data_IF_912213862476
#
_entry.id   IF_912213862476
#
_cell.length_a   1.000
_cell.length_b   1.000
_cell.length_c   1.000
_cell.angle_alpha   90.00
_cell.angle_beta   90.00
_cell.angle_gamma   90.00
#
_symmetry.space_group_name_H-M   'P 1'
#
loop_
_entity.id
_entity.type
_entity.pdbx_description
1 polymer ?
#
# COMPACT_ATOMS: atom_id res chain seq x y z
N UNK A 1 -20.54 152.27 57.18
CA UNK A 1 -19.88 151.61 57.52
C UNK A 1 -20.43 150.50 58.84
N UNK A 2 -20.48 149.21 58.66
CA UNK A 2 -20.54 148.19 59.14
C UNK A 2 -20.97 146.64 59.04
N UNK A 3 -19.94 145.89 58.63
CA UNK A 3 -20.02 144.71 57.72
C UNK A 3 -21.67 143.16 58.64
N UNK A 4 -21.75 142.75 57.58
CA UNK A 4 -22.02 140.97 58.04
C UNK A 4 -21.79 140.77 57.10
N UNK A 5 -21.39 139.50 57.57
CA UNK A 5 -20.76 138.30 56.29
C UNK A 5 -20.06 136.81 57.46
N UNK A 6 -21.08 136.31 57.99
CA UNK A 6 -20.59 135.10 58.71
C UNK A 6 -21.41 133.89 58.63
N UNK A 7 -22.29 133.47 57.78
CA UNK A 7 -23.33 132.04 57.99
C UNK A 7 -23.16 131.28 56.79
N UNK A 8 -22.52 131.63 55.59
CA UNK A 8 -22.30 130.57 54.69
C UNK A 8 -21.01 129.26 54.67
N UNK A 9 -20.20 129.31 55.35
CA UNK A 9 -19.50 128.40 55.66
C UNK A 9 -19.70 127.12 56.22
N UNK A 10 -20.88 126.61 57.06
CA UNK A 10 -21.13 125.65 57.96
C UNK A 10 -22.14 124.80 57.28
N UNK A 11 -23.22 125.30 56.80
CA UNK A 11 -23.58 124.21 55.64
C UNK A 11 -22.97 123.49 54.71
N UNK A 12 -21.97 123.92 53.82
CA UNK A 12 -21.18 123.44 52.80
C UNK A 12 -20.54 121.55 53.52
N UNK A 13 -19.81 122.62 54.78
CA UNK A 13 -19.21 121.41 55.51
C UNK A 13 -19.71 120.01 55.96
N UNK A 14 -21.49 120.30 55.87
CA UNK A 14 -22.07 119.02 56.19
C UNK A 14 -22.38 118.47 55.54
N UNK A 15 -22.79 118.91 54.04
CA UNK A 15 -22.97 118.01 53.09
C UNK A 15 -22.08 116.85 52.63
N UNK A 16 -20.74 117.82 52.58
CA UNK A 16 -19.50 116.78 52.14
C UNK A 16 -19.49 115.75 53.11
N UNK A 17 -19.39 115.37 54.14
CA UNK A 17 -19.54 114.58 55.12
C UNK A 17 -20.14 113.62 55.22
N UNK A 18 -21.39 114.36 54.53
CA UNK A 18 -22.63 112.69 54.62
C UNK A 18 -22.64 112.56 53.29
N UNK A 19 -21.90 112.91 52.28
CA UNK A 19 -21.65 112.20 50.82
C UNK A 19 -20.32 111.12 51.08
N UNK A 20 -19.63 111.74 51.85
CA UNK A 20 -18.26 110.30 52.47
C UNK A 20 -18.64 109.20 52.96
N UNK A 21 -19.65 109.23 53.85
CA UNK A 21 -20.30 108.44 54.94
C UNK A 21 -20.95 107.34 53.69
N UNK A 22 -22.07 108.07 52.68
CA UNK A 22 -22.98 106.78 51.97
C UNK A 22 -21.85 106.43 50.82
N UNK A 23 -20.80 106.97 50.40
CA UNK A 23 -19.99 106.43 49.64
C UNK A 23 -18.76 104.70 50.34
N UNK A 24 -19.10 105.22 51.44
CA UNK A 24 -18.06 104.14 52.06
C UNK A 24 -19.20 102.88 52.38
N UNK A 25 -20.54 102.95 52.99
CA UNK A 25 -21.77 102.64 53.45
C UNK A 25 -21.61 101.66 51.97
N UNK A 26 -22.18 101.89 50.72
CA UNK A 26 -22.36 101.57 49.57
C UNK A 26 -20.84 100.56 48.72
N UNK A 27 -19.95 101.28 49.36
CA UNK A 27 -18.33 100.50 48.78
C UNK A 27 -18.36 99.12 49.80
N UNK A 28 -18.34 98.85 51.28
CA UNK A 28 -18.96 98.08 51.77
C UNK A 28 -19.61 96.80 51.70
N UNK A 29 -21.26 97.51 51.38
CA UNK A 29 -21.86 96.42 50.90
C UNK A 29 -21.32 96.13 49.14
N UNK A 30 -21.28 96.82 48.05
CA UNK A 30 -20.56 96.49 47.10
C UNK A 30 -19.29 95.02 47.56
N UNK A 31 -18.72 94.90 48.52
CA UNK A 31 -17.78 94.54 48.83
C UNK A 31 -18.04 93.34 49.48
N UNK A 32 -19.00 93.30 50.07
CA UNK A 32 -19.69 92.26 50.85
C UNK A 32 -20.49 91.14 50.07
N UNK A 33 -21.16 91.66 48.85
CA UNK A 33 -21.99 90.73 47.73
C UNK A 33 -20.47 90.39 46.64
N UNK A 34 -19.24 90.87 46.76
CA UNK A 34 -18.13 90.83 45.66
C UNK A 34 -17.83 89.43 46.39
N UNK A 35 -17.38 89.33 48.14
CA UNK A 35 -16.98 88.37 48.83
C UNK A 35 -18.15 87.00 48.63
N UNK A 36 -18.98 87.57 48.94
CA UNK A 36 -20.01 86.52 48.95
C UNK A 36 -20.09 85.61 47.21
N UNK A 37 -20.25 86.29 46.17
CA UNK A 37 -20.10 85.57 45.27
C UNK A 37 -18.83 85.32 45.23
N UNK A 38 -17.39 85.81 45.84
CA UNK A 38 -16.13 85.06 45.36
C UNK A 38 -16.44 84.04 46.10
N UNK A 39 -16.96 83.54 47.21
CA UNK A 39 -16.83 81.80 47.91
C UNK A 39 -17.50 81.02 47.13
N UNK A 40 -18.69 81.65 46.78
CA UNK A 40 -19.21 80.59 45.75
C UNK A 40 -18.88 80.19 44.38
N UNK A 41 -18.12 80.65 44.29
CA UNK A 41 -17.07 80.49 42.78
C UNK A 41 -15.70 79.73 43.50
N UNK A 42 -15.78 79.92 44.89
CA UNK A 42 -14.21 79.13 45.41
C UNK A 42 -14.80 77.87 45.61
N UNK A 43 -16.05 77.59 45.70
CA UNK A 43 -16.84 76.48 46.44
C UNK A 43 -17.18 75.83 45.00
N UNK A 44 -17.71 76.60 43.73
CA UNK A 44 -18.12 75.81 42.71
C UNK A 44 -16.74 74.97 41.95
N UNK A 45 -15.35 75.88 42.15
CA UNK A 45 -14.29 75.44 41.81
C UNK A 45 -13.32 74.44 42.65
N UNK A 46 -12.88 74.44 43.92
CA UNK A 46 -13.05 73.30 44.82
C UNK A 46 -14.10 71.75 44.12
N UNK A 47 -15.19 72.10 44.25
CA UNK A 47 -16.16 70.76 43.56
C UNK A 47 -15.99 70.52 42.14
N UNK A 48 -15.67 71.60 41.09
CA UNK A 48 -14.85 70.95 39.85
C UNK A 48 -13.63 70.24 39.78
N UNK A 49 -12.97 70.63 40.66
CA UNK A 49 -11.00 69.92 41.00
C UNK A 49 -11.77 69.14 41.71
N UNK A 50 -12.28 69.06 42.72
CA UNK A 50 -12.59 67.28 42.80
C UNK A 50 -12.79 66.16 42.17
N UNK A 51 -14.35 66.92 41.23
CA UNK A 51 -15.22 66.11 40.34
C UNK A 51 -13.56 66.05 38.84
N UNK A 52 -12.47 66.66 38.86
CA UNK A 52 -11.82 66.37 37.94
C UNK A 52 -10.67 65.73 38.41
N UNK A 53 -10.58 65.32 39.47
CA UNK A 53 -9.25 64.62 40.65
C UNK A 53 -9.97 63.01 40.40
N UNK A 54 -11.56 63.31 40.75
CA UNK A 54 -12.09 61.92 40.65
C UNK A 54 -12.36 61.58 39.03
N UNK A 55 -12.47 62.20 38.01
CA UNK A 55 -12.38 61.44 37.11
C UNK A 55 -11.29 61.49 36.40
N UNK A 56 -10.49 61.59 36.93
CA UNK A 56 -8.73 61.29 36.80
C UNK A 56 -8.13 59.94 37.01
N UNK A 57 -8.70 59.87 38.76
CA UNK A 57 -8.41 58.87 39.32
C UNK A 57 -9.17 57.56 38.62
N UNK A 58 -10.78 57.80 38.28
CA UNK A 58 -11.48 56.30 37.91
C UNK A 58 -10.69 56.48 36.40
N UNK A 59 -10.08 57.46 35.42
CA UNK A 59 -9.86 57.10 34.26
C UNK A 59 -8.01 56.05 34.51
N UNK A 60 -7.66 56.86 35.75
CA UNK A 60 -6.19 56.24 35.92
C UNK A 60 -6.33 54.92 36.14
N UNK A 61 -7.48 54.51 36.62
CA UNK A 61 -7.56 52.89 37.70
C UNK A 61 -8.39 52.12 36.04
N UNK A 62 -9.42 53.07 35.32
CA UNK A 62 -9.73 52.12 34.03
C UNK A 62 -8.55 51.60 33.05
N UNK A 63 -7.04 52.91 33.06
CA UNK A 63 -6.13 52.76 32.08
C UNK A 63 -5.16 51.80 32.28
N UNK A 64 -5.48 51.82 33.77
CA UNK A 64 -4.36 50.19 34.32
C UNK A 64 -5.03 49.42 34.18
N UNK A 65 -6.49 49.33 34.48
CA UNK A 65 -7.21 47.35 34.53
C UNK A 65 -7.05 47.45 32.72
N UNK A 66 -7.01 48.14 31.44
CA UNK A 66 -6.90 47.53 30.07
C UNK A 66 -5.79 47.56 30.12
N UNK A 67 -4.81 47.85 30.52
CA UNK A 67 -2.86 47.92 30.24
C UNK A 67 -3.14 46.56 30.94
N UNK A 68 -3.48 45.64 31.82
CA UNK A 68 -2.93 44.70 32.90
C UNK A 68 -3.87 43.04 31.65
N UNK A 69 -5.14 43.99 31.42
CA UNK A 69 -5.68 42.94 30.49
C UNK A 69 -5.44 42.81 29.15
N UNK A 70 -4.89 43.51 28.75
CA UNK A 70 -3.55 43.52 27.61
C UNK A 70 -2.71 42.93 27.77
N UNK A 71 -1.53 42.93 28.58
CA UNK A 71 -1.01 42.51 28.96
C UNK A 71 -0.94 40.62 29.11
N UNK A 72 -1.95 40.56 30.09
CA UNK A 72 -2.50 38.84 30.25
C UNK A 72 -2.75 38.54 28.78
N UNK A 73 -3.43 39.28 27.94
CA UNK A 73 -4.12 38.41 27.01
C UNK A 73 -2.50 38.48 25.81
N UNK A 74 -1.78 39.51 25.56
CA UNK A 74 -0.40 38.74 25.16
C UNK A 74 0.45 37.92 25.70
N UNK A 75 0.40 37.35 26.79
CA UNK A 75 1.02 36.67 27.33
C UNK A 75 0.10 35.07 27.03
N UNK A 76 -1.02 35.32 27.05
CA UNK A 76 -2.07 33.90 26.82
C UNK A 76 -1.64 33.61 25.14
N UNK A 77 -1.93 34.56 24.89
CA UNK A 77 -1.93 34.59 23.22
C UNK A 77 0.08 33.99 22.20
N UNK A 78 0.59 34.02 23.41
CA UNK A 78 1.98 34.01 23.15
C UNK A 78 2.46 32.63 23.79
N UNK A 79 1.81 32.04 24.84
CA UNK A 79 2.04 31.20 25.43
C UNK A 79 1.42 29.84 24.49
N UNK A 80 -0.12 30.12 24.07
CA UNK A 80 -0.70 29.26 22.90
C UNK A 80 -0.16 29.30 21.62
N UNK A 81 0.56 30.47 20.97
CA UNK A 81 1.02 30.00 19.38
C UNK A 81 2.51 29.36 20.04
N UNK A 82 3.38 29.52 21.23
CA UNK A 82 4.40 28.73 21.16
C UNK A 82 4.08 26.95 21.18
N UNK A 83 3.19 26.82 22.46
CA UNK A 83 2.61 25.15 22.37
C UNK A 83 2.19 25.05 21.21
N UNK A 84 1.28 24.92 20.29
CA UNK A 84 0.71 25.37 18.82
C UNK A 84 1.99 25.05 18.16
N UNK A 85 2.90 25.77 17.93
CA UNK A 85 4.09 25.67 17.13
C UNK A 85 5.20 24.18 17.59
N UNK A 86 5.22 23.93 19.18
CA UNK A 86 5.77 23.11 19.74
C UNK A 86 4.75 21.45 19.00
N UNK A 87 3.60 21.83 18.95
CA UNK A 87 2.81 20.23 18.69
C UNK A 87 3.22 19.87 16.74
N UNK A 88 2.77 21.27 16.05
CA UNK A 88 3.38 21.41 14.77
C UNK A 88 4.89 20.81 14.72
N UNK A 89 5.61 21.17 15.46
CA UNK A 89 7.07 20.68 14.83
C UNK A 89 6.78 19.08 15.44
N UNK A 90 6.51 18.69 16.92
CA UNK A 90 6.89 17.46 17.18
C UNK A 90 5.66 16.24 15.40
N UNK A 91 4.53 17.02 15.75
CA UNK A 91 3.71 15.83 14.48
C UNK A 91 4.71 15.88 13.17
N UNK A 92 5.35 16.80 12.56
CA UNK A 92 6.57 16.90 11.83
C UNK A 92 7.29 15.85 12.07
N UNK A 93 7.84 16.07 13.43
CA UNK A 93 9.00 15.43 12.75
C UNK A 93 9.14 13.68 12.89
N UNK A 94 7.37 13.23 13.92
CA UNK A 94 6.95 11.75 13.71
C UNK A 94 6.40 11.58 12.43
N UNK A 95 6.03 12.29 11.45
CA UNK A 95 5.68 11.71 10.11
C UNK A 95 7.05 11.90 9.28
N UNK A 96 8.19 13.14 9.72
CA UNK A 96 9.16 12.60 8.90
C UNK A 96 10.08 11.34 9.10
N UNK A 97 10.13 10.78 10.30
CA UNK A 97 10.63 9.86 10.70
C UNK A 97 9.82 8.36 10.13
N UNK A 98 8.52 8.61 9.94
CA UNK A 98 7.74 7.54 9.40
C UNK A 98 8.05 7.71 7.99
N UNK A 99 7.83 8.73 7.04
CA UNK A 99 8.78 8.85 6.05
C UNK A 99 10.16 8.33 5.32
N UNK A 100 10.89 8.46 6.47
CA UNK A 100 12.27 7.63 6.30
C UNK A 100 12.40 6.37 6.32
N UNK A 101 11.84 5.71 7.38
CA UNK A 101 11.45 4.23 7.91
C UNK A 101 10.94 3.34 6.51
N UNK A 102 9.88 4.45 5.62
CA UNK A 102 9.27 3.76 4.51
C UNK A 102 10.19 3.78 3.61
N UNK A 103 11.24 5.12 3.57
CA UNK A 103 11.89 4.95 2.46
C UNK A 103 12.79 3.89 2.24
N UNK A 104 13.64 3.71 4.09
CA UNK A 104 14.63 2.78 4.25
C UNK A 104 13.86 1.22 3.61
N UNK A 105 12.71 0.70 3.91
CA UNK A 105 12.36 -0.51 3.72
C UNK A 105 12.11 -0.58 2.15
N UNK A 106 11.65 0.89 1.35
CA UNK A 106 11.57 0.45 -0.05
C UNK A 106 13.00 0.61 -0.80
N UNK A 107 14.28 1.20 -0.13
CA UNK A 107 15.40 0.18 -0.49
C UNK A 107 15.46 -0.89 -0.34
N UNK A 108 15.46 -1.48 0.92
CA UNK A 108 15.80 -2.89 1.21
C UNK A 108 15.33 -3.61 0.11
N UNK A 109 13.99 -3.43 0.14
CA UNK A 109 13.25 -4.69 -1.00
C UNK A 109 13.63 -4.01 -2.63
N UNK A 110 14.18 -3.13 -3.05
CA UNK A 110 14.60 -3.02 -4.25
C UNK A 110 15.78 -3.65 -4.44
N UNK A 111 16.81 -3.80 -3.17
CA UNK A 111 17.95 -4.55 -3.10
C UNK A 111 17.66 -5.79 -3.40
N UNK A 112 16.68 -6.52 -2.69
CA UNK A 112 16.27 -7.83 -2.56
C UNK A 112 15.74 -8.65 -3.33
N UNK A 113 14.81 -7.58 -4.47
CA UNK A 113 14.96 -7.50 -5.47
C UNK A 113 15.28 -7.73 -6.47
N UNK A 114 16.84 -7.01 -6.35
CA UNK A 114 17.41 -7.01 -7.73
C UNK A 114 18.47 -8.56 -7.45
N UNK A 115 18.84 -8.50 -6.12
CA UNK A 115 19.22 -9.48 -5.93
C UNK A 115 19.29 -11.50 -6.09
N UNK A 116 17.72 -10.86 -5.85
CA UNK A 116 16.53 -12.53 -6.07
C UNK A 116 16.48 -12.59 -8.04
N UNK A 117 16.32 -11.50 -7.96
CA UNK A 117 15.86 -11.38 -9.59
C UNK A 117 16.62 -12.64 -10.31
N UNK A 118 17.85 -12.72 -9.73
CA UNK A 118 18.52 -13.07 -11.60
C UNK A 118 18.36 -14.68 -11.26
N UNK A 119 18.69 -15.31 -10.24
CA UNK A 119 18.36 -16.90 -10.15
C UNK A 119 16.72 -17.03 -10.54
N UNK A 120 16.03 -16.62 -10.24
CA UNK A 120 14.55 -16.78 -10.94
C UNK A 120 14.71 -16.23 -11.99
N UNK A 121 15.18 -15.29 -13.38
CA UNK A 121 15.25 -15.36 -14.78
C UNK A 121 15.92 -16.06 -14.94
N UNK A 122 16.95 -16.80 -14.53
CA UNK A 122 17.49 -18.04 -15.16
C UNK A 122 16.80 -18.94 -15.01
N UNK A 123 15.64 -19.49 -13.98
CA UNK A 123 15.29 -20.62 -13.46
C UNK A 123 14.04 -20.56 -14.81
N UNK A 124 13.28 -19.41 -14.61
CA UNK A 124 12.01 -19.31 -15.88
C UNK A 124 12.84 -19.27 -16.92
N UNK A 125 13.78 -18.75 -17.41
CA UNK A 125 13.84 -18.70 -18.86
C UNK A 125 14.33 -20.10 -19.14
N UNK A 126 15.10 -20.94 -17.91
CA UNK A 126 15.47 -22.83 -18.32
C UNK A 126 14.40 -23.54 -18.83
N UNK A 127 13.03 -23.15 -17.81
CA UNK A 127 12.12 -23.81 -17.61
C UNK A 127 11.00 -23.90 -18.58
N UNK A 128 10.66 -22.36 -19.33
CA UNK A 128 10.03 -21.29 -20.64
C UNK A 128 10.94 -21.96 -21.69
N UNK A 129 12.09 -21.95 -21.90
CA UNK A 129 12.75 -22.65 -23.06
C UNK A 129 12.58 -24.28 -23.34
N UNK A 130 12.34 -25.44 -22.45
CA UNK A 130 12.23 -26.67 -21.90
C UNK A 130 10.44 -26.68 -22.42
N UNK A 131 9.59 -25.64 -22.02
CA UNK A 131 8.36 -25.82 -22.29
C UNK A 131 8.01 -25.41 -23.92
N UNK A 132 8.19 -24.41 -24.21
CA UNK A 132 8.76 -24.28 -25.52
C UNK A 132 9.32 -25.33 -26.98
N UNK A 133 10.39 -25.78 -26.16
CA UNK A 133 10.82 -27.10 -26.90
C UNK A 133 9.94 -28.58 -27.08
N UNK A 134 9.33 -28.63 -26.07
CA UNK A 134 8.48 -29.46 -26.05
C UNK A 134 7.20 -29.36 -26.53
N UNK A 135 6.63 -28.03 -26.69
CA UNK A 135 5.09 -28.28 -27.43
C UNK A 135 5.51 -27.81 -28.58
N UNK A 136 6.70 -26.99 -29.37
CA UNK A 136 6.37 -26.52 -30.66
C UNK A 136 7.78 -27.42 -31.31
N UNK A 137 8.42 -28.07 -30.64
CA UNK A 137 9.48 -28.81 -32.04
C UNK A 137 9.45 -30.83 -31.58
N UNK A 138 9.26 -31.14 -32.48
CA UNK A 138 8.97 -32.37 -32.80
C UNK A 138 9.96 -33.12 -31.39
N UNK A 139 9.40 -33.97 -30.70
CA UNK A 139 9.93 -34.83 -30.14
C UNK A 139 10.70 -35.75 -31.04
N UNK A 140 11.99 -35.78 -30.83
CA UNK A 140 12.68 -36.83 -31.50
C UNK A 140 12.53 -38.21 -31.75
N UNK A 141 11.78 -39.37 -32.60
CA UNK A 141 11.20 -40.30 -32.87
C UNK A 141 11.73 -41.68 -31.73
N UNK A 142 13.40 -41.69 -31.83
CA UNK A 142 14.81 -42.08 -31.04
C UNK A 142 14.45 -42.14 -29.91
N UNK A 143 14.00 -40.89 -29.38
CA UNK A 143 14.20 -40.74 -27.65
C UNK A 143 12.71 -41.09 -27.34
N UNK A 144 11.81 -41.79 -28.25
CA UNK A 144 10.26 -41.66 -27.65
C UNK A 144 10.08 -43.40 -27.99
N UNK A 145 10.83 -43.91 -28.73
CA UNK A 145 10.47 -45.33 -29.03
C UNK A 145 11.57 -46.46 -27.26
N UNK A 146 12.31 -45.62 -26.77
CA UNK A 146 13.08 -46.27 -25.61
C UNK A 146 11.71 -45.72 -24.35
N UNK A 147 11.30 -46.47 -23.23
CA UNK A 147 10.89 -46.54 -22.14
C UNK A 147 11.50 -45.09 -21.23
N UNK A 148 13.08 -45.18 -21.38
CA UNK A 148 14.04 -44.80 -20.69
C UNK A 148 14.36 -42.88 -21.37
N UNK A 149 13.61 -43.08 -22.43
CA UNK A 149 13.60 -41.42 -22.85
C UNK A 149 12.38 -40.89 -22.68
N UNK A 150 11.56 -41.15 -22.26
CA UNK A 150 10.19 -40.63 -21.95
C UNK A 150 10.14 -40.36 -20.48
N UNK A 151 10.81 -41.06 -19.75
CA UNK A 151 11.23 -41.04 -17.83
C UNK A 151 12.21 -39.80 -18.15
N UNK A 152 13.25 -39.54 -19.21
CA UNK A 152 14.22 -39.02 -19.22
C UNK A 152 13.88 -37.34 -19.10
N UNK A 153 12.80 -37.36 -20.17
CA UNK A 153 12.35 -36.32 -20.85
C UNK A 153 11.44 -35.74 -19.81
N UNK A 154 10.56 -36.45 -18.72
CA UNK A 154 10.01 -35.87 -17.56
C UNK A 154 10.80 -35.67 -16.41
N UNK A 155 11.73 -36.02 -16.10
CA UNK A 155 12.90 -36.10 -14.76
C UNK A 155 13.13 -34.81 -15.53
N UNK A 156 13.64 -34.53 -16.69
CA UNK A 156 14.40 -33.67 -16.50
C UNK A 156 13.36 -31.97 -16.53
N UNK A 157 12.13 -31.85 -16.99
CA UNK A 157 11.43 -31.28 -17.65
C UNK A 157 11.09 -30.87 -15.74
N UNK A 158 10.92 -31.67 -15.22
CA UNK A 158 10.20 -31.78 -13.59
C UNK A 158 11.73 -30.77 -12.75
N UNK A 159 12.78 -31.49 -12.82
CA UNK A 159 13.68 -30.54 -12.59
C UNK A 159 14.03 -28.91 -12.33
N UNK A 160 13.86 -29.10 -13.87
CA UNK A 160 13.54 -27.31 -14.14
C UNK A 160 12.25 -26.59 -13.50
N UNK A 161 11.35 -27.35 -13.04
CA UNK A 161 9.87 -27.18 -12.59
C UNK A 161 10.65 -26.63 -11.51
N UNK A 162 11.68 -27.48 -10.74
CA UNK A 162 11.81 -27.61 -9.41
C UNK A 162 12.75 -26.18 -9.25
N UNK A 163 13.56 -26.32 -10.04
CA UNK A 163 14.53 -25.25 -10.36
C UNK A 163 13.89 -24.14 -9.99
N UNK A 164 12.74 -23.63 -10.71
CA UNK A 164 12.31 -22.53 -11.28
C UNK A 164 11.06 -22.26 -9.17
N UNK A 165 10.41 -23.52 -8.90
CA UNK A 165 10.04 -23.54 -7.88
C UNK A 165 10.84 -23.06 -6.17
N UNK A 166 11.90 -23.69 -6.53
CA UNK A 166 12.74 -23.27 -5.65
C UNK A 166 13.13 -21.68 -5.47
N UNK A 167 13.59 -21.42 -6.62
CA UNK A 167 13.92 -19.85 -6.95
C UNK A 167 13.08 -18.86 -6.36
N UNK A 168 11.71 -19.42 -6.80
CA UNK A 168 9.93 -18.41 -6.44
C UNK A 168 10.04 -18.62 -5.00
N UNK A 169 10.18 -19.52 -3.98
CA UNK A 169 10.01 -20.02 -2.81
C UNK A 169 11.56 -19.11 -1.79
N UNK A 170 12.45 -19.11 -2.22
CA UNK A 170 13.59 -18.58 -1.83
C UNK A 170 13.55 -17.01 -1.73
N UNK A 171 12.92 -16.58 -3.39
CA UNK A 171 12.41 -15.17 -2.99
C UNK A 171 11.40 -14.27 -2.36
N UNK A 172 9.81 -15.31 -2.06
CA UNK A 172 8.97 -15.01 -1.22
C UNK A 172 9.59 -15.43 0.42
N UNK A 173 10.28 -16.38 0.54
CA UNK A 173 10.84 -16.28 1.35
C UNK A 173 11.64 -15.60 2.36
N UNK A 174 12.65 -15.02 1.18
CA UNK A 174 13.44 -13.54 1.88
C UNK A 174 12.82 -12.39 1.59
N UNK A 175 12.24 -12.40 0.56
CA UNK A 175 11.66 -11.13 0.33
C UNK A 175 10.53 -10.65 1.42
N UNK A 176 9.65 -11.25 1.41
CA UNK A 176 8.63 -11.25 2.83
C UNK A 176 7.71 -10.33 2.65
N UNK A 177 7.76 -9.62 0.95
CA UNK A 177 7.26 -8.17 1.02
C UNK A 177 7.05 -8.08 -0.77
N UNK A 178 6.94 -8.70 -1.84
CA UNK A 178 5.79 -8.79 -2.76
C UNK A 178 4.36 -8.93 -2.30
N UNK A 179 4.12 -9.05 -1.19
CA UNK A 179 3.00 -8.78 -0.74
C UNK A 179 2.13 -7.51 -0.35
N UNK A 180 2.97 -6.52 -0.27
CA UNK A 180 2.56 -5.05 -0.16
C UNK A 180 3.38 -3.80 -0.70
N UNK A 181 4.10 -4.06 -1.86
CA UNK A 181 4.44 -3.10 -2.18
C UNK A 181 3.26 -2.40 -3.36
N UNK A 182 3.71 -0.76 -3.63
CA UNK A 182 2.46 -0.37 -3.85
C UNK A 182 3.46 0.27 -5.35
N UNK A 183 4.34 0.21 -5.93
CA UNK A 183 5.19 0.15 -7.42
C UNK A 183 4.32 -0.58 -7.92
N UNK A 184 3.89 -0.08 -9.17
CA UNK A 184 3.33 -0.59 -10.57
C UNK A 184 3.80 -1.83 -10.78
N UNK A 185 5.32 -1.63 -11.15
CA UNK A 185 6.38 -2.74 -11.59
C UNK A 185 6.39 -3.96 -10.58
N UNK A 186 6.06 -4.22 -9.10
CA UNK A 186 6.55 -5.06 -8.20
C UNK A 186 4.68 -5.55 -8.49
N UNK A 187 3.72 -5.04 -8.32
CA UNK A 187 2.40 -5.27 -8.88
C UNK A 187 2.36 -6.23 -9.52
N UNK A 188 2.73 -5.45 -10.87
CA UNK A 188 2.75 -6.51 -12.10
C UNK A 188 3.52 -7.73 -12.27
N UNK A 189 4.49 -7.82 -11.54
CA UNK A 189 5.70 -9.22 -11.11
C UNK A 189 5.04 -10.01 -10.49
N UNK A 190 4.23 -9.17 -9.26
CA UNK A 190 3.89 -10.40 -8.39
C UNK A 190 2.26 -11.06 -8.83
N UNK A 191 1.41 -10.09 -9.90
CA UNK A 191 0.45 -10.89 -11.05
C UNK A 191 0.86 -12.07 -11.48
N UNK A 192 1.88 -11.40 -12.18
CA UNK A 192 2.38 -12.64 -13.41
C UNK A 192 2.60 -13.95 -12.38
N UNK A 193 3.42 -14.34 -11.03
CA UNK A 193 3.43 -14.99 -10.36
C UNK A 193 2.58 -15.66 -10.19
N UNK A 194 1.44 -14.87 -9.58
CA UNK A 194 -0.09 -15.45 -9.10
C UNK A 194 -0.74 -15.81 -10.31
N UNK A 195 -0.76 -15.54 -11.83
CA UNK A 195 -1.15 -16.55 -12.83
C UNK A 195 -0.27 -17.56 -13.23
N UNK A 196 0.91 -17.64 -12.85
CA UNK A 196 1.76 -18.88 -12.64
C UNK A 196 1.68 -19.85 -11.89
N UNK A 197 0.94 -19.63 -10.25
CA UNK A 197 0.37 -20.46 -9.49
C UNK A 197 -0.41 -20.73 -9.82
N UNK A 198 -1.85 -20.23 -10.20
CA UNK A 198 -3.19 -20.07 -10.22
C UNK A 198 -3.02 -21.45 -11.93
N UNK A 199 -1.86 -21.06 -12.84
CA UNK A 199 -1.71 -22.53 -13.51
C UNK A 199 -1.21 -23.90 -13.55
N UNK A 200 -0.42 -23.63 -12.52
CA UNK A 200 -0.22 -24.93 -12.08
C UNK A 200 -1.21 -25.54 -11.34
N UNK A 201 -1.86 -24.67 -10.43
CA UNK A 201 -2.87 -25.31 -9.49
C UNK A 201 -4.70 -26.04 -10.32
N UNK A 202 -4.69 -24.82 -11.38
CA UNK A 202 -6.20 -25.18 -11.82
C UNK A 202 -6.07 -25.79 -13.00
N UNK A 203 -7.07 -26.40 -13.03
CA UNK A 203 -7.73 -27.26 -14.59
C UNK A 203 -8.58 -26.20 -15.24
N UNK A 204 -8.05 -26.31 -16.10
CA UNK A 204 -8.84 -25.72 -17.34
C UNK A 204 -9.87 -25.97 -18.42
N UNK A 205 -11.12 -25.91 -17.15
CA UNK A 205 -12.28 -26.52 -17.31
C UNK A 205 -13.43 -25.87 -18.92
N UNK A 206 -12.24 -24.87 -19.66
CA UNK A 206 -12.86 -24.79 -21.12
C UNK A 206 -12.10 -26.14 -22.08
N UNK A 207 -11.44 -26.54 -22.42
CA UNK A 207 -10.57 -27.85 -22.78
C UNK A 207 -11.36 -29.31 -21.83
N UNK A 208 -12.32 -29.84 -22.33
CA UNK A 208 -13.12 -30.92 -21.87
C UNK A 208 -11.69 -32.24 -21.08
N UNK A 209 -10.49 -31.88 -22.00
CA UNK A 209 -10.03 -33.17 -21.99
C UNK A 209 -8.26 -32.39 -21.46
N UNK A 210 -8.26 -31.14 -20.99
CA UNK A 210 -7.22 -30.76 -20.46
C UNK A 210 -7.17 -30.99 -18.68
N UNK A 211 -6.51 -31.58 -18.63
CA UNK A 211 -6.25 -31.71 -16.90
C UNK A 211 -5.73 -30.88 -16.22
N UNK A 212 -5.01 -30.36 -15.51
CA UNK A 212 -4.35 -29.14 -14.40
C UNK A 212 -2.65 -29.95 -15.26
N UNK A 213 -2.09 -28.32 -15.04
CA UNK A 213 -0.74 -28.97 -14.44
C UNK A 213 -0.29 -29.88 -12.89
N UNK A 214 -1.41 -29.52 -12.29
CA UNK A 214 -1.38 -30.18 -11.01
C UNK A 214 -0.42 -30.47 -10.05
N UNK A 215 0.53 -29.32 -9.80
CA UNK A 215 1.19 -29.07 -8.73
C UNK A 215 0.80 -28.07 -7.68
N UNK A 216 0.13 -29.00 -6.87
CA UNK A 216 -0.90 -27.97 -5.75
C UNK A 216 0.48 -27.01 -4.71
N UNK A 217 -0.42 -26.19 -4.37
CA UNK A 217 0.18 -25.54 -3.09
C UNK A 217 1.50 -25.87 -1.89
N UNK A 218 0.65 -27.52 -1.86
CA UNK A 218 1.73 -27.80 -0.96
C UNK A 218 2.62 -28.78 -1.36
N UNK A 219 2.92 -29.63 -2.40
CA UNK A 219 3.56 -30.26 -3.70
C UNK A 219 5.11 -29.00 -3.56
N UNK A 220 4.57 -27.67 -4.33
CA UNK A 220 5.28 -27.16 -4.60
C UNK A 220 6.23 -26.94 -3.22
N UNK A 221 5.76 -26.34 -2.33
CA UNK A 221 6.44 -25.88 -1.27
C UNK A 221 7.07 -27.52 -0.62
N UNK A 222 6.80 -28.24 -0.71
CA UNK A 222 7.79 -29.35 -0.03
C UNK A 222 8.71 -29.83 -1.47
N UNK A 223 8.37 -29.63 -2.58
CA UNK A 223 9.44 -29.56 -3.32
C UNK A 223 10.59 -28.38 -3.37
N UNK A 224 10.19 -27.32 -2.93
CA UNK A 224 11.32 -26.18 -2.89
C UNK A 224 11.97 -26.36 -1.67
N UNK A 225 11.41 -26.80 -0.71
CA UNK A 225 12.35 -27.55 1.01
C UNK A 225 13.17 -28.45 0.26
N UNK A 226 12.56 -29.38 -0.44
CA UNK A 226 13.41 -30.24 -0.87
C UNK A 226 14.53 -30.16 -2.00
N UNK A 227 13.87 -29.19 -2.29
CA UNK A 227 15.31 -28.64 -3.41
C UNK A 227 16.57 -27.93 -2.57
N UNK A 228 16.47 -27.32 -1.34
CA UNK A 228 17.54 -26.86 -0.53
C UNK A 228 18.10 -28.01 0.35
N UNK A 229 19.60 -28.09 -0.02
CA UNK A 229 20.67 -28.88 0.76
C UNK A 229 20.73 -28.40 2.47
N UNK A 230 20.82 -27.15 2.02
CA UNK A 230 21.02 -26.53 3.80
C UNK A 230 21.21 -24.98 3.59
N UNK A 231 21.44 -23.89 4.60
CA UNK A 231 21.96 -22.25 4.68
C UNK A 231 23.69 -22.60 4.64
N UNK A 232 24.03 -21.66 3.76
CA UNK A 232 25.56 -21.81 3.67
C UNK A 232 25.97 -20.32 4.04
N UNK A 233 26.86 -19.69 5.28
CA UNK A 233 27.00 -18.67 5.72
C UNK A 233 28.34 -17.75 4.79
N UNK A 234 29.28 -18.49 4.45
CA UNK A 234 30.00 -18.92 3.31
C UNK A 234 29.89 -18.46 2.16
N UNK A 235 28.98 -18.91 1.75
CA UNK A 235 27.87 -18.96 0.75
C UNK A 235 27.05 -17.75 0.16
N UNK A 236 26.87 -17.12 1.81
CA UNK A 236 26.11 -15.72 1.56
C UNK A 236 27.15 -14.76 1.30
N UNK A 237 28.70 -14.37 1.27
CA UNK A 237 29.16 -13.19 0.83
C UNK A 237 30.01 -14.05 -0.53
N UNK A 238 29.82 -14.96 -1.42
CA UNK A 238 29.88 -15.36 -2.75
C UNK A 238 29.45 -15.53 -3.58
N UNK A 239 27.95 -16.51 -3.21
CA UNK A 239 27.11 -16.27 -4.33
C UNK A 239 25.56 -15.03 -4.11
N UNK A 240 26.59 -13.72 -4.18
CA UNK A 240 25.64 -13.08 -4.57
C UNK A 240 24.52 -12.62 -2.76
N UNK A 241 24.75 -13.85 -2.32
CA UNK A 241 24.12 -13.66 -0.64
C UNK A 241 22.77 -14.24 -0.48
N UNK A 242 22.29 -15.13 -1.67
CA UNK A 242 21.57 -16.11 -1.32
C UNK A 242 21.79 -17.17 -0.60
N UNK A 243 22.67 -17.18 0.32
CA UNK A 243 22.86 -18.01 1.69
C UNK A 243 22.34 -19.48 1.41
N UNK A 244 21.57 -19.67 0.29
CA UNK A 244 20.70 -21.65 0.05
C UNK A 244 21.75 -22.60 -1.07
N UNK A 245 22.19 -23.28 -0.71
CA UNK A 245 22.37 -24.35 -1.60
C UNK A 245 21.31 -25.14 -2.05
N UNK A 246 21.22 -25.32 -3.42
CA UNK A 246 20.05 -25.83 -4.04
C UNK A 246 20.71 -27.02 -4.63
N UNK A 247 19.63 -27.99 -4.64
CA UNK A 247 20.47 -29.33 -5.83
C UNK A 247 20.51 -28.95 -7.24
N UNK A 248 21.56 -29.48 -7.71
CA UNK A 248 22.13 -29.90 -8.65
C UNK A 248 21.33 -31.32 -9.04
N UNK A 249 21.26 -31.47 -10.89
CA UNK A 249 20.73 -32.41 -11.31
C UNK A 249 20.84 -34.15 -10.74
N UNK A 250 22.06 -34.28 -10.92
CA UNK A 250 22.35 -35.40 -10.57
C UNK A 250 21.90 -35.93 -8.83
N UNK A 251 22.06 -35.22 -7.71
CA UNK A 251 21.02 -35.16 -6.97
C UNK A 251 19.80 -35.34 -6.45
N UNK A 252 19.35 -34.54 -7.94
CA UNK A 252 17.48 -34.34 -7.57
C UNK A 252 16.96 -35.73 -8.27
N UNK A 253 18.22 -36.47 -9.49
CA UNK A 253 18.24 -37.87 -9.90
C UNK A 253 18.06 -38.95 -9.00
N UNK A 254 18.98 -38.58 -8.10
CA UNK A 254 19.51 -40.02 -7.21
C UNK A 254 17.98 -39.69 -6.12
N UNK A 255 17.43 -38.84 -5.93
CA UNK A 255 16.35 -38.54 -4.72
C UNK A 255 14.85 -38.64 -5.40
N UNK A 256 15.07 -39.02 -6.79
CA UNK A 256 14.00 -38.48 -7.53
C UNK A 256 12.43 -39.47 -7.32
N UNK A 257 12.93 -41.31 -6.88
CA UNK A 257 11.51 -41.92 -6.68
C UNK A 257 11.39 -41.74 -5.36
N UNK A 258 12.48 -40.93 -4.37
CA UNK A 258 11.79 -41.32 -2.79
C UNK A 258 11.06 -39.64 -3.06
N UNK A 259 11.52 -38.64 -3.35
CA UNK A 259 11.20 -37.07 -2.85
C UNK A 259 10.71 -36.36 -3.62
N UNK A 260 10.63 -36.33 -5.11
CA UNK A 260 10.17 -35.78 -5.99
C UNK A 260 8.66 -36.23 -6.81
N UNK A 261 9.08 -37.70 -7.10
CA UNK A 261 8.07 -38.62 -8.00
C UNK A 261 6.51 -38.16 -7.76
N UNK A 262 6.49 -38.59 -6.23
CA UNK A 262 4.94 -38.13 -6.10
C UNK A 262 4.06 -37.02 -6.07
N UNK A 263 5.39 -35.22 -5.56
CA UNK A 263 4.57 -34.37 -5.54
C UNK A 263 4.76 -33.67 -6.83
N UNK A 264 5.40 -34.13 -7.82
CA UNK A 264 5.57 -34.02 -9.57
C UNK A 264 4.72 -35.01 -10.02
N UNK A 265 3.62 -35.63 -9.74
CA UNK A 265 3.24 -37.26 -10.49
C UNK A 265 1.80 -36.39 -11.22
N UNK A 266 1.33 -35.69 -10.68
CA UNK A 266 0.73 -34.42 -11.80
C UNK A 266 1.43 -34.19 -13.13
N UNK A 267 2.12 -33.76 -12.60
CA UNK A 267 3.15 -32.92 -14.06
C UNK A 267 3.60 -33.88 -14.54
N UNK A 268 4.03 -34.74 -14.47
CA UNK A 268 4.46 -35.81 -15.07
C UNK A 268 3.13 -36.48 -15.99
N UNK A 269 1.95 -36.78 -15.82
CA UNK A 269 0.81 -36.66 -16.00
C UNK A 269 0.58 -36.07 -17.34
N UNK A 270 0.69 -34.74 -16.74
CA UNK A 270 0.70 -33.40 -18.40
C UNK A 270 0.91 -33.92 -19.32
N UNK A 271 2.30 -34.34 -18.39
CA UNK A 271 4.15 -34.74 -20.07
C UNK A 271 3.15 -36.09 -20.93
N UNK A 272 2.66 -37.09 -20.06
CA UNK A 272 2.40 -38.65 -20.88
C UNK A 272 1.16 -38.50 -21.56
N UNK A 273 0.49 -36.85 -21.05
CA UNK A 273 -0.88 -36.99 -22.13
C UNK A 273 -0.63 -36.34 -23.36
N UNK A 274 0.17 -35.14 -22.86
CA UNK A 274 0.48 -34.43 -24.31
C UNK A 274 1.32 -35.39 -25.37
N UNK A 275 2.27 -35.81 -24.68
CA UNK A 275 2.84 -36.86 -25.42
C UNK A 275 1.81 -38.05 -26.22
N UNK A 276 1.00 -38.43 -25.59
CA UNK A 276 -0.20 -39.62 -26.24
C UNK A 276 -0.83 -38.86 -27.16
N UNK A 277 -1.60 -37.36 -26.94
CA UNK A 277 -2.17 -36.73 -27.99
C UNK A 277 -1.24 -36.60 -29.28
N UNK A 278 -0.33 -36.15 -29.10
CA UNK A 278 0.62 -35.60 -30.01
C UNK A 278 0.67 -37.22 -30.86
N UNK A 279 0.71 -38.28 -30.42
CA UNK A 279 0.80 -39.28 -31.36
C UNK A 279 -0.25 -39.90 -31.74
N UNK A 280 -1.52 -39.55 -31.34
CA UNK A 280 -2.63 -39.85 -31.62
C UNK A 280 -3.05 -39.01 -32.83
N UNK A 281 -2.54 -37.77 -33.14
CA UNK A 281 -3.15 -36.71 -34.30
C UNK A 281 -4.27 -36.03 -33.73
N UNK A 282 -4.97 -36.29 -32.55
CA UNK A 282 -6.34 -35.53 -31.74
C UNK A 282 -5.82 -33.91 -31.22
N UNK A 283 -6.62 -33.22 -31.12
CA UNK A 283 -6.15 -31.60 -30.73
C UNK A 283 -5.61 -31.85 -29.43
N UNK A 284 -4.39 -30.93 -29.38
CA UNK A 284 -3.19 -31.57 -28.33
C UNK A 284 -3.47 -31.22 -26.92
N UNK A 285 -3.48 -31.75 -25.99
CA UNK A 285 -4.06 -31.24 -24.52
C UNK A 285 -2.53 -30.45 -23.72
N UNK A 286 -2.08 -29.60 -24.74
CA UNK A 286 -0.65 -28.61 -24.37
C UNK A 286 -1.07 -27.47 -24.47
N UNK A 287 -2.38 -27.17 -23.66
CA UNK A 287 -2.86 -25.88 -23.37
C UNK A 287 -2.07 -25.07 -22.93
N UNK A 288 -2.23 -26.10 -21.03
CA UNK A 288 -1.55 -25.19 -19.79
C UNK A 288 0.17 -25.44 -20.18
N UNK A 289 0.49 -26.10 -20.51
CA UNK A 289 1.71 -26.11 -20.95
C UNK A 289 2.65 -24.74 -21.19
N UNK A 290 1.53 -24.50 -22.77
CA UNK A 290 1.71 -22.92 -23.24
C UNK A 290 1.48 -21.94 -22.68
N UNK A 291 0.48 -21.97 -22.16
CA UNK A 291 -0.06 -20.79 -20.79
C UNK A 291 1.30 -20.84 -19.86
N UNK A 292 1.73 -21.52 -19.41
CA UNK A 292 2.96 -21.68 -18.82
C UNK A 292 3.88 -21.09 -18.86
N UNK A 293 4.13 -21.78 -20.21
CA UNK A 293 5.28 -20.99 -21.38
C UNK A 293 5.28 -19.68 -21.04
N UNK A 294 4.23 -19.23 -21.63
CA UNK A 294 3.95 -17.40 -22.03
C UNK A 294 4.20 -16.96 -21.08
N UNK A 295 3.43 -17.34 -19.45
CA UNK A 295 3.87 -16.77 -18.41
C UNK A 295 4.87 -16.73 -18.13
N UNK A 296 5.71 -17.37 -17.92
CA UNK A 296 6.80 -17.40 -17.52
C UNK A 296 7.84 -16.51 -18.62
N UNK A 297 7.72 -16.71 -19.87
CA UNK A 297 8.40 -15.20 -20.90
C UNK A 297 7.98 -14.03 -20.61
N UNK A 298 6.72 -13.97 -19.74
CA UNK A 298 6.61 -12.50 -19.61
C UNK A 298 7.04 -12.24 -18.32
N UNK A 299 7.32 -13.02 -17.29
CA UNK A 299 8.04 -13.03 -16.00
C UNK A 299 9.23 -12.99 -16.00
N UNK A 300 10.27 -13.44 -17.29
CA UNK A 300 11.97 -13.38 -17.72
C UNK A 300 11.90 -11.66 -18.50
N UNK A 301 10.74 -11.03 -18.70
CA UNK A 301 10.72 -10.03 -19.72
C UNK A 301 10.72 -9.27 -18.78
N UNK A 302 9.85 -9.13 -17.13
CA UNK A 302 9.88 -8.06 -16.44
C UNK A 302 10.81 -8.48 -15.26
N UNK A 303 11.58 -9.06 -15.28
CA UNK A 303 12.85 -9.20 -14.94
C UNK A 303 14.05 -8.79 -15.41
N UNK A 304 14.29 -8.91 -16.33
CA UNK A 304 15.26 -8.85 -17.46
C UNK A 304 15.48 -7.38 -17.78
N UNK A 305 15.52 -6.55 -17.00
CA UNK A 305 15.59 -4.99 -16.93
C UNK A 305 16.63 -4.44 -18.15
N UNK A 306 17.97 -5.54 -18.12
CA UNK A 306 19.01 -5.17 -18.60
C UNK A 306 18.79 -6.39 -20.16
N UNK A 307 17.65 -6.65 -20.67
CA UNK A 307 17.56 -7.30 -21.76
C UNK A 307 18.55 -8.57 -22.31
N UNK A 308 19.56 -8.86 -21.14
CA UNK A 308 20.41 -10.25 -21.47
C UNK A 308 19.82 -11.38 -21.92
N UNK A 309 18.38 -11.89 -21.73
CA UNK A 309 18.43 -12.85 -22.25
C UNK A 309 17.05 -12.67 -23.14
N UNK A 310 16.46 -11.34 -23.06
CA UNK A 310 15.30 -11.59 -24.01
C UNK A 310 15.30 -10.27 -25.29
N UNK A 311 15.94 -10.71 -26.59
CA UNK A 311 16.38 -9.92 -27.67
C UNK A 311 14.71 -8.68 -28.27
N UNK A 312 15.28 -8.13 -28.88
CA UNK A 312 14.46 -7.05 -29.47
C UNK A 312 13.05 -7.57 -30.10
N UNK A 313 12.96 -8.76 -30.20
CA UNK A 313 11.74 -9.42 -30.91
C UNK A 313 11.02 -10.45 -29.59
N UNK A 314 10.76 -9.46 -28.72
CA UNK A 314 10.08 -10.18 -27.99
C UNK A 314 8.77 -11.49 -28.17
N UNK A 315 8.37 -11.33 -29.35
CA UNK A 315 7.11 -12.19 -29.29
C UNK A 315 7.11 -13.50 -30.43
N UNK A 316 8.89 -13.44 -30.10
CA UNK A 316 9.50 -14.82 -30.67
C UNK A 316 9.39 -16.01 -30.10
N UNK A 317 9.95 -15.30 -28.87
CA UNK A 317 10.20 -16.56 -27.22
C UNK A 317 8.98 -17.35 -27.37
N UNK A 318 7.44 -16.69 -27.11
CA UNK A 318 6.75 -17.45 -26.96
C UNK A 318 5.71 -18.17 -27.88
N UNK A 319 5.97 -19.81 -28.02
CA UNK A 319 5.27 -20.42 -28.21
C UNK A 319 3.94 -20.22 -29.31
N UNK A 320 3.18 -20.47 -30.06
CA UNK A 320 2.07 -20.90 -30.59
C UNK A 320 0.33 -20.64 -29.52
N UNK A 321 -0.31 -19.81 -29.75
CA UNK A 321 -1.05 -19.57 -28.82
C UNK A 321 -1.72 -21.23 -28.72
N UNK A 322 -2.50 -21.27 -27.38
CA UNK A 322 -3.27 -22.48 -27.53
C UNK A 322 -4.64 -22.05 -27.94
N UNK A 323 -5.33 -23.51 -28.56
CA UNK A 323 -6.30 -23.69 -29.38
C UNK A 323 -7.27 -22.69 -28.26
N UNK A 324 -7.18 -23.39 -27.29
CA UNK A 324 -8.60 -23.09 -26.20
C UNK A 324 -7.86 -22.30 -25.18
N UNK A 325 -8.27 -20.86 -25.24
CA UNK A 325 -7.88 -19.96 -24.10
C UNK A 325 -7.06 -20.04 -23.46
N UNK A 326 -5.49 -18.98 -24.39
CA UNK A 326 -4.38 -18.31 -23.50
C UNK A 326 -4.92 -17.56 -22.74
N UNK A 327 -4.51 -16.89 -21.53
CA UNK A 327 -4.82 -15.58 -20.64
C UNK A 327 -3.48 -14.72 -20.60
N UNK A 328 -2.54 -14.78 -21.65
CA UNK A 328 -1.21 -14.25 -21.59
C UNK A 328 -1.35 -13.12 -22.29
N UNK A 329 -0.32 -12.40 -22.13
CA UNK A 329 -0.12 -10.85 -22.36
C UNK A 329 0.00 -10.73 -24.24
N UNK A 330 -0.41 -11.61 -25.17
CA UNK A 330 -0.02 -11.50 -26.35
C UNK A 330 -1.05 -11.29 -27.08
N UNK A 331 -1.09 -10.05 -28.41
CA UNK A 331 -1.71 -9.99 -29.47
C UNK A 331 -2.41 -11.11 -29.98
N UNK A 332 -3.48 -11.50 -29.55
CA UNK A 332 -4.52 -12.74 -30.28
C UNK A 332 -4.56 -13.98 -29.27
N UNK A 333 -3.77 -13.68 -27.82
CA UNK A 333 -4.11 -14.52 -26.66
C UNK A 333 -4.89 -14.21 -25.72
N UNK A 334 -5.96 -13.96 -25.92
CA UNK A 334 -7.15 -13.27 -25.20
C UNK A 334 -7.38 -11.31 -25.96
N UNK A 335 -8.42 -11.07 -25.33
CA UNK A 335 -9.18 -9.92 -26.03
C UNK A 335 -7.79 -8.74 -25.87
N UNK A 336 -6.78 -8.57 -25.32
CA UNK A 336 -6.13 -7.61 -25.06
C UNK A 336 -6.59 -7.07 -23.28
N UNK A 337 -7.44 -8.11 -22.82
CA UNK A 337 -7.95 -7.95 -21.45
C UNK A 337 -7.09 -7.74 -20.43
N UNK A 338 -6.73 -6.53 -19.60
CA UNK A 338 -5.99 -6.05 -18.48
C UNK A 338 -5.96 -7.25 -17.64
N UNK A 339 -4.89 -7.51 -17.43
CA UNK A 339 -4.36 -8.81 -16.42
C UNK A 339 -4.87 -8.78 -14.98
N UNK A 340 -5.73 -7.26 -14.48
CA UNK A 340 -6.75 -7.19 -13.55
C UNK A 340 -7.80 -8.00 -13.65
N UNK A 341 -8.32 -7.86 -14.77
CA UNK A 341 -9.53 -8.61 -15.32
C UNK A 341 -9.25 -10.24 -15.77
N UNK A 342 -8.38 -10.74 -16.14
CA UNK A 342 -7.64 -11.90 -16.27
C UNK A 342 -7.92 -12.58 -14.81
N UNK A 343 -7.10 -12.03 -14.10
CA UNK A 343 -7.14 -12.02 -12.76
C UNK A 343 -8.33 -12.16 -11.79
N UNK A 344 -9.44 -11.45 -12.09
CA UNK A 344 -10.48 -11.56 -11.66
C UNK A 344 -11.15 -12.41 -11.93
N UNK A 345 -11.59 -12.68 -13.44
CA UNK A 345 -12.05 -14.14 -13.86
C UNK A 345 -11.69 -15.50 -13.04
N UNK A 346 -10.49 -15.22 -13.30
CA UNK A 346 -9.65 -16.63 -12.44
C UNK A 346 -10.10 -16.81 -11.21
N UNK A 347 -10.47 -15.77 -10.45
CA UNK A 347 -10.52 -15.79 -9.08
C UNK A 347 -11.68 -16.14 -8.93
N UNK A 348 -12.61 -15.64 -9.67
CA UNK A 348 -14.13 -15.36 -9.61
C UNK A 348 -14.32 -16.96 -10.25
N UNK A 349 -13.81 -17.62 -10.65
CA UNK A 349 -14.10 -18.77 -11.32
C UNK A 349 -13.83 -20.26 -10.17
N UNK A 350 -13.08 -19.63 -9.68
CA UNK A 350 -12.78 -20.60 -8.82
C UNK A 350 -13.82 -21.15 -7.80
N UNK A 351 -14.75 -19.92 -7.52
CA UNK A 351 -16.05 -19.76 -6.85
C UNK A 351 -17.20 -20.88 -7.56
N UNK A 352 -16.70 -21.11 -8.79
CA UNK A 352 -17.39 -21.22 -10.18
C UNK A 352 -16.84 -22.99 -9.97
N UNK A 353 -15.59 -23.35 -9.09
CA UNK A 353 -15.60 -24.40 -10.06
C UNK A 353 -16.22 -25.76 -8.93
N UNK A 354 -16.65 -26.59 -9.31
CA UNK A 354 -17.62 -27.31 -8.75
C UNK A 354 -17.09 -28.12 -7.49
N UNK A 355 -15.63 -28.20 -7.95
CA UNK A 355 -14.92 -29.15 -6.49
C UNK A 355 -15.22 -30.34 -5.95
N UNK A 356 -15.36 -30.81 -5.13
CA UNK A 356 -15.27 -31.66 -4.10
C UNK A 356 -17.11 -31.87 -3.72
N UNK A 357 -17.37 -29.98 -3.93
CA UNK A 357 -18.92 -30.01 -3.23
C UNK A 357 -20.06 -30.34 -4.04
N UNK A 358 -20.03 -30.63 -5.22
CA UNK A 358 -21.04 -31.14 -6.45
C UNK A 358 -21.66 -32.36 -5.57
N UNK A 359 -20.91 -32.86 -4.55
CA UNK A 359 -21.76 -34.28 -4.59
C UNK A 359 -22.97 -33.80 -3.18
N UNK A 360 -22.68 -33.14 -2.51
CA UNK A 360 -23.74 -32.91 -1.61
C UNK A 360 -25.09 -32.24 -1.80
N UNK A 361 -25.09 -30.94 -2.86
CA UNK A 361 -25.76 -30.46 -3.80
C UNK A 361 -25.91 -29.15 -2.99
N UNK A 362 -25.21 -29.07 -2.32
CA UNK A 362 -24.92 -27.26 -1.03
C UNK A 362 -24.88 -26.25 -2.25
N UNK A 363 -24.03 -26.08 -3.63
CA UNK A 363 -24.12 -25.52 -4.57
C UNK A 363 -24.26 -25.97 -5.67
N UNK A 364 -25.91 -25.74 -5.89
CA UNK A 364 -25.93 -25.58 -7.76
C UNK A 364 -25.18 -24.62 -7.85
N UNK A 365 -24.02 -24.83 -9.13
CA UNK A 365 -23.43 -23.94 -10.11
C UNK A 365 -24.44 -23.10 -10.54
N UNK A 366 -24.26 -21.68 -10.44
CA UNK A 366 -25.11 -20.67 -11.12
C UNK A 366 -25.14 -20.98 -12.46
N UNK A 367 -25.51 -21.81 -13.28
CA UNK A 367 -25.70 -22.02 -14.67
C UNK A 367 -25.78 -20.98 -14.90
N UNK A 368 -24.89 -19.98 -15.60
CA UNK A 368 -25.36 -19.20 -16.97
C UNK A 368 -25.23 -19.63 -17.81
N UNK A 369 -26.29 -20.26 -19.12
CA UNK A 369 -27.14 -20.27 -20.02
C UNK A 369 -26.10 -20.96 -21.27
N UNK A 370 -24.76 -20.73 -20.87
CA UNK A 370 -23.39 -20.84 -21.82
C UNK A 370 -22.90 -22.07 -21.70
N UNK A 371 -23.09 -22.36 -20.11
CA UNK A 371 -22.23 -23.90 -19.93
C UNK A 371 -22.34 -25.46 -20.14
N UNK A 372 -22.57 -25.36 -21.67
CA UNK A 372 -24.07 -26.93 -21.60
C UNK A 372 -22.91 -28.10 -21.81
N UNK A 373 -21.17 -28.22 -21.40
CA UNK A 373 -20.74 -29.39 -21.57
C UNK A 373 -19.97 -29.87 -20.52
N UNK A 374 -20.71 -29.59 -19.17
CA UNK A 374 -19.87 -30.18 -18.12
C UNK A 374 -20.73 -31.87 -17.69
N UNK A 375 -20.46 -32.65 -18.27
CA UNK A 375 -20.82 -33.69 -17.95
C UNK A 375 -20.99 -34.26 -16.59
N UNK A 376 -22.20 -34.46 -16.15
CA UNK A 376 -22.28 -34.77 -14.15
C UNK A 376 -21.67 -36.19 -14.13
N UNK A 377 -21.99 -36.80 -14.78
CA UNK A 377 -20.95 -38.56 -14.87
C UNK A 377 -19.39 -38.45 -14.87
N UNK A 378 -18.90 -37.32 -15.46
CA UNK A 378 -17.50 -37.35 -14.96
C UNK A 378 -17.31 -37.31 -14.09
N UNK A 379 -17.76 -36.77 -12.79
CA UNK A 379 -17.65 -36.63 -11.56
C UNK A 379 -17.81 -37.98 -11.02
N UNK A 380 -16.70 -38.58 -11.37
CA UNK A 380 -16.57 -40.50 -10.04
C UNK A 380 -16.29 -39.80 -8.56
N UNK A 381 -17.44 -39.54 -7.88
CA UNK A 381 -17.26 -39.11 -6.68
C UNK A 381 -16.68 -40.31 -5.86
N UNK A 382 -15.46 -39.97 -5.71
CA UNK A 382 -15.47 -40.47 -4.35
C UNK A 382 -15.82 -40.53 -3.67
N UNK A 383 -16.06 -41.57 -2.87
CA UNK A 383 -16.87 -42.53 -1.36
C UNK A 383 -15.73 -42.11 -0.38
N UNK A 384 -16.38 -41.46 0.86
CA UNK A 384 -15.78 -41.18 1.82
C UNK A 384 -14.78 -42.18 1.85
N UNK A 385 -15.02 -43.70 1.80
CA UNK A 385 -13.78 -44.51 2.12
C UNK A 385 -13.29 -44.77 0.97
N UNK A 386 -13.04 -44.61 -0.32
CA UNK A 386 -11.91 -43.98 -1.56
C UNK A 386 -11.17 -42.96 -0.73
N UNK A 387 -11.52 -41.86 -0.63
CA UNK A 387 -11.01 -40.79 0.40
C UNK A 387 -10.17 -41.56 1.38
N UNK A 388 -10.66 -41.71 2.04
CA UNK A 388 -9.84 -42.31 3.32
C UNK A 388 -8.76 -43.49 3.00
N UNK A 389 -9.22 -44.45 1.84
CA UNK A 389 -8.26 -45.34 1.31
C UNK A 389 -7.05 -44.78 0.86
N UNK A 390 -7.63 -43.53 -0.02
CA UNK A 390 -6.64 -42.81 -0.56
C UNK A 390 -5.24 -41.39 0.04
N UNK A 391 -5.88 -41.54 1.13
CA UNK A 391 -5.21 -40.35 2.33
C UNK A 391 -4.22 -41.08 3.07
N UNK A 392 -3.98 -42.16 3.02
CA UNK A 392 -2.86 -43.69 3.53
C UNK A 392 -2.41 -42.77 5.28
N UNK A 393 -3.51 -42.04 6.18
CA UNK A 393 -3.32 -41.37 7.34
C UNK A 393 -4.77 -41.53 7.93
N UNK A 394 -4.93 -42.63 8.48
CA UNK A 394 -4.99 -42.26 9.96
C UNK A 394 -6.83 -42.06 10.58
N UNK A 395 -7.36 -43.29 11.08
CA UNK A 395 -8.36 -43.15 11.44
C UNK A 395 -8.65 -42.52 12.84
N UNK A 396 -9.03 -41.11 12.01
CA UNK A 396 -9.65 -39.97 13.61
C UNK A 396 -10.78 -40.73 14.16
N UNK A 397 -10.42 -41.43 15.56
CA UNK A 397 -11.67 -42.37 15.88
C UNK A 397 -12.36 -40.39 17.02
#
# INVERSE_FOLDING_TARGET
MASTDLIAPIIVAIISLIGSCLSVLLSWHSQKKSLEKSSDLLKEQDIQTRKLEEMKSSQAMELERVRSSQTTDLEQLKSSQTTSLEQLKNQWAADMKKFESELARMEIVSNLTDKYSQPLIMAAYDLQQRLFDLVEYPISRQHLEKPEGLQDLKKFTCYLLARYLVAVHIMRTNTGYLSFSTKPEEKALRKIMYLIDEELDRRRTRCPDSKNIGVWPAARILISERMIIGRSEVNSALDGGFGYNIKGLDRFLDEWDEKFKEPMGYFCETIDMMVEDRIRVVHWCDCALRVLQHLLVDLVKRLDLEKAYVTDEPNDMKCEKSMRGCDCDRDGCGSGENLDRTLLDRQNSRWNDPGLWTKTGLHRAKYTDNFRNYDPNSAKGYSVQELKEMTHRIDID
#
